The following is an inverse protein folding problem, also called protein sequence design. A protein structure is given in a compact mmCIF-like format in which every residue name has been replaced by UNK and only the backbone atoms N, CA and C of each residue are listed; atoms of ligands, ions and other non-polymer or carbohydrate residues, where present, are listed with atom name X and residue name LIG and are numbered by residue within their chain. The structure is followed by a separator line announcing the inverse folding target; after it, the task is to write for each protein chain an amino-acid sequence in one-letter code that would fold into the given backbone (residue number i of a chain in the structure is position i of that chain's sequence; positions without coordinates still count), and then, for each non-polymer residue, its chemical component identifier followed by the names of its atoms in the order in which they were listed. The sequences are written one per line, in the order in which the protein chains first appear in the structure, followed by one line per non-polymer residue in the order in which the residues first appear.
data_IF_601360417513
#
_entry.id   IF_601360417513
#
_cell.length_a   1.000
_cell.length_b   1.000
_cell.length_c   1.000
_cell.angle_alpha   90.00
_cell.angle_beta   90.00
_cell.angle_gamma   90.00
#
_symmetry.space_group_name_H-M   'P 1'
#
loop_
_entity.id
_entity.type
_entity.pdbx_description
1 polymer ?
#
# COMPACT_ATOMS: atom_id res chain seq x y z
N UNK A 1 15.08 61.53 -26.82
CA UNK A 1 13.88 60.84 -25.87
C UNK A 1 13.95 59.13 -27.06
N UNK A 2 15.16 58.68 -26.62
CA UNK A 2 15.28 57.51 -27.84
C UNK A 2 14.58 56.51 -27.10
N UNK A 3 13.36 55.75 -27.85
CA UNK A 3 13.13 54.64 -27.03
C UNK A 3 13.79 53.47 -26.94
N UNK A 4 14.31 52.72 -26.17
CA UNK A 4 15.26 51.38 -26.49
C UNK A 4 14.80 50.14 -26.67
N UNK A 5 14.31 49.72 -27.72
CA UNK A 5 13.70 49.07 -28.64
C UNK A 5 15.04 47.54 -27.89
N UNK A 6 14.57 47.19 -26.40
CA UNK A 6 15.07 45.66 -26.04
C UNK A 6 15.05 45.08 -27.51
N UNK A 7 16.15 44.46 -27.50
CA UNK A 7 16.27 43.41 -28.83
C UNK A 7 15.77 41.60 -27.74
N UNK A 8 14.84 41.42 -28.55
CA UNK A 8 14.31 40.09 -27.84
C UNK A 8 15.35 39.09 -27.95
N UNK A 9 14.48 38.49 -26.81
CA UNK A 9 15.86 37.15 -26.03
C UNK A 9 16.03 36.49 -27.09
N UNK A 10 17.66 35.77 -27.31
CA UNK A 10 17.81 34.94 -28.48
C UNK A 10 16.52 33.45 -28.09
N UNK A 11 16.13 33.44 -26.96
CA UNK A 11 14.69 32.47 -27.25
C UNK A 11 13.77 32.86 -27.44
N UNK A 12 13.38 33.56 -27.52
CA UNK A 12 12.39 34.33 -27.75
C UNK A 12 12.09 34.85 -29.50
N UNK A 13 13.22 34.45 -30.29
CA UNK A 13 13.26 34.38 -31.83
C UNK A 13 13.54 33.16 -32.23
N UNK A 14 14.31 32.14 -31.03
CA UNK A 14 13.99 30.55 -31.71
C UNK A 14 12.57 30.24 -31.13
N UNK A 15 11.49 31.06 -29.95
CA UNK A 15 9.80 30.46 -29.82
C UNK A 15 9.54 30.95 -31.10
N UNK A 16 9.84 31.92 -31.90
CA UNK A 16 8.80 32.46 -33.44
C UNK A 16 9.57 31.57 -34.38
N UNK A 17 10.74 30.88 -34.22
CA UNK A 17 10.83 29.95 -35.51
C UNK A 17 10.37 28.95 -35.47
N UNK A 18 10.31 28.37 -34.01
CA UNK A 18 9.20 27.23 -33.48
C UNK A 18 7.94 27.51 -34.08
N UNK A 19 7.67 28.81 -33.99
CA UNK A 19 5.97 28.61 -34.45
C UNK A 19 5.47 28.36 -35.84
N UNK A 20 6.68 29.06 -36.15
CA UNK A 20 6.23 29.12 -37.59
C UNK A 20 6.68 27.72 -38.44
N UNK A 21 7.64 26.89 -37.50
CA UNK A 21 7.90 25.21 -37.95
C UNK A 21 6.54 24.59 -37.63
N UNK A 22 6.39 24.57 -37.01
CA UNK A 22 4.81 24.24 -35.79
C UNK A 22 3.65 24.42 -37.16
N UNK A 23 3.57 25.45 -37.73
CA UNK A 23 2.09 25.51 -38.22
C UNK A 23 2.58 24.91 -39.73
N UNK A 24 3.85 25.13 -40.29
CA UNK A 24 4.16 24.51 -41.55
C UNK A 24 4.05 23.11 -41.63
N UNK A 25 4.46 22.03 -40.33
CA UNK A 25 4.30 20.92 -40.12
C UNK A 25 2.63 20.49 -40.10
N UNK A 26 1.74 21.32 -39.75
CA UNK A 26 0.74 21.28 -39.30
C UNK A 26 0.05 21.28 -41.09
N UNK A 27 0.44 22.04 -41.77
CA UNK A 27 0.35 22.35 -42.94
C UNK A 27 0.32 21.02 -44.19
N UNK A 28 1.26 20.08 -43.31
CA UNK A 28 2.28 19.13 -44.01
C UNK A 28 1.43 18.02 -44.42
N UNK A 29 1.28 17.60 -45.47
CA UNK A 29 0.89 16.47 -45.72
C UNK A 29 1.60 14.89 -45.43
N UNK A 30 1.21 14.01 -44.55
CA UNK A 30 2.31 13.22 -43.85
C UNK A 30 2.02 11.76 -44.77
N UNK A 31 1.67 12.00 -46.00
CA UNK A 31 1.29 10.72 -47.17
C UNK A 31 0.62 9.76 -46.47
N UNK A 32 0.36 8.99 -47.52
CA UNK A 32 -0.31 7.49 -47.15
C UNK A 32 0.54 6.19 -46.75
N UNK A 33 1.80 6.13 -46.56
CA UNK A 33 2.37 4.88 -46.09
C UNK A 33 2.22 4.82 -44.85
N UNK A 34 1.57 3.94 -44.30
CA UNK A 34 1.68 3.98 -42.83
C UNK A 34 2.46 3.54 -41.55
N UNK A 35 3.69 3.05 -42.11
CA UNK A 35 5.19 3.12 -41.88
C UNK A 35 5.62 4.54 -41.41
N UNK A 36 5.89 4.69 -42.31
CA UNK A 36 6.54 5.99 -42.65
C UNK A 36 5.63 7.32 -41.41
N UNK A 37 4.60 7.11 -41.72
CA UNK A 37 3.45 8.17 -40.79
C UNK A 37 3.35 7.41 -39.20
N UNK A 38 3.84 6.41 -39.22
CA UNK A 38 4.25 5.54 -37.52
C UNK A 38 5.26 6.43 -36.91
N UNK A 39 6.60 6.52 -38.25
CA UNK A 39 7.89 6.99 -37.37
C UNK A 39 7.74 8.87 -37.87
N UNK A 40 6.86 9.06 -38.44
CA UNK A 40 7.18 10.97 -38.25
C UNK A 40 6.15 11.36 -36.73
N UNK A 41 5.22 10.20 -36.96
CA UNK A 41 4.05 10.07 -35.49
C UNK A 41 5.26 9.88 -33.88
N UNK A 42 6.19 9.10 -34.06
CA UNK A 42 7.16 8.86 -32.81
C UNK A 42 7.86 10.43 -32.28
N UNK A 43 8.36 10.91 -33.68
CA UNK A 43 9.49 12.03 -33.48
C UNK A 43 8.97 12.91 -33.18
N UNK A 44 7.89 13.23 -33.69
CA UNK A 44 6.92 14.24 -33.24
C UNK A 44 7.02 14.11 -31.38
N UNK A 45 6.41 12.98 -30.69
CA UNK A 45 6.22 12.61 -29.74
C UNK A 45 7.66 13.26 -28.87
N UNK A 46 8.71 12.70 -29.34
CA UNK A 46 9.80 12.82 -29.15
C UNK A 46 10.31 14.50 -28.76
N UNK A 47 10.04 14.64 -29.69
CA UNK A 47 10.34 16.91 -29.69
C UNK A 47 9.49 17.17 -28.73
N UNK A 48 7.88 16.67 -29.08
CA UNK A 48 7.21 17.05 -27.52
C UNK A 48 7.66 16.84 -26.82
N UNK A 49 8.31 16.07 -25.80
CA UNK A 49 8.89 15.77 -25.17
C UNK A 49 10.25 16.16 -24.35
N UNK A 50 11.03 16.75 -25.20
CA UNK A 50 12.17 17.56 -25.68
C UNK A 50 11.67 18.98 -25.30
N UNK A 51 10.70 19.99 -25.80
CA UNK A 51 10.04 21.22 -26.13
C UNK A 51 9.49 20.96 -23.99
N UNK A 52 8.79 19.92 -23.83
CA UNK A 52 8.14 19.72 -22.59
C UNK A 52 9.42 20.08 -21.31
N UNK A 53 10.32 19.12 -21.58
CA UNK A 53 11.79 19.38 -20.45
C UNK A 53 12.21 20.98 -20.76
N UNK A 54 12.21 21.85 -21.90
CA UNK A 54 13.17 22.74 -21.98
C UNK A 54 11.95 24.07 -21.17
N UNK A 55 10.50 23.54 -21.37
CA UNK A 55 9.57 24.90 -20.17
C UNK A 55 9.72 24.37 -19.43
N UNK A 56 9.94 23.07 -18.42
CA UNK A 56 10.29 23.12 -17.43
C UNK A 56 11.22 23.81 -16.61
N UNK A 57 12.93 23.73 -17.40
CA UNK A 57 13.85 24.58 -17.22
C UNK A 57 13.32 26.26 -17.05
N UNK A 58 12.24 26.51 -17.83
CA UNK A 58 12.37 27.81 -17.67
C UNK A 58 11.24 28.45 -16.81
N UNK A 59 10.73 26.99 -16.04
CA UNK A 59 9.79 27.90 -15.28
C UNK A 59 10.38 28.24 -13.91
N UNK A 60 10.63 29.34 -13.33
CA UNK A 60 10.91 29.50 -12.08
C UNK A 60 10.60 29.19 -11.12
N UNK A 61 9.07 28.55 -10.90
CA UNK A 61 8.39 28.54 -9.67
C UNK A 61 8.34 27.40 -9.17
N UNK A 62 8.97 26.95 -8.04
CA UNK A 62 8.94 25.58 -7.11
C UNK A 62 7.72 24.77 -6.92
N UNK A 63 8.02 23.27 -7.91
CA UNK A 63 7.10 22.26 -8.02
C UNK A 63 7.07 21.61 -6.27
N UNK A 64 6.20 20.59 -6.36
CA UNK A 64 6.43 19.76 -4.92
C UNK A 64 6.81 18.87 -5.43
N UNK A 65 7.60 17.59 -5.28
CA UNK A 65 8.23 16.34 -5.56
C UNK A 65 7.02 15.19 -5.76
N UNK A 66 5.85 15.82 -5.16
CA UNK A 66 4.74 14.79 -4.96
C UNK A 66 3.27 15.48 -4.95
N UNK A 67 2.16 15.11 -5.87
CA UNK A 67 1.14 15.52 -5.37
C UNK A 67 0.05 14.46 -4.32
N UNK A 68 -0.18 14.91 -3.14
CA UNK A 68 -1.71 14.44 -2.76
C UNK A 68 -2.79 13.98 -3.55
N UNK A 69 -3.09 12.92 -3.82
CA UNK A 69 -4.50 12.57 -4.79
C UNK A 69 -5.24 11.88 -3.75
N UNK A 70 -6.19 12.28 -3.25
CA UNK A 70 -6.80 11.36 -2.45
C UNK A 70 -8.10 10.31 -2.91
N UNK A 71 -8.09 10.74 -4.42
CA UNK A 71 -8.77 9.67 -4.91
C UNK A 71 -7.71 8.25 -5.65
N UNK A 72 -6.36 8.36 -4.74
CA UNK A 72 -5.68 7.32 -5.67
C UNK A 72 -6.01 6.02 -4.28
N UNK A 73 -6.28 4.81 -4.86
CA UNK A 73 -6.68 3.28 -4.42
C UNK A 73 -5.56 3.18 -2.92
N UNK A 74 -4.66 3.52 -3.53
CA UNK A 74 -3.51 3.27 -2.10
C UNK A 74 -3.88 4.26 -0.75
N UNK A 75 -4.17 5.62 -1.27
CA UNK A 75 -4.26 6.95 -0.64
C UNK A 75 -5.85 6.42 0.50
N UNK A 76 -6.75 6.34 0.21
CA UNK A 76 -7.96 5.80 0.44
C UNK A 76 -7.95 4.34 0.88
N UNK A 77 -6.88 3.23 0.76
CA UNK A 77 -6.59 2.29 1.35
C UNK A 77 -5.92 2.14 2.62
N UNK A 78 -5.21 3.16 2.50
CA UNK A 78 -4.23 3.73 4.35
C UNK A 78 -5.49 4.28 4.77
N UNK A 79 -6.13 5.30 4.39
CA UNK A 79 -7.29 5.90 5.26
C UNK A 79 -8.29 4.67 6.40
N UNK A 80 -8.71 3.65 5.49
CA UNK A 80 -9.32 2.54 5.87
C UNK A 80 -8.27 1.80 6.67
N UNK A 81 -7.02 1.62 6.62
CA UNK A 81 -6.40 0.83 7.28
C UNK A 81 -6.36 1.57 8.96
N UNK A 82 -5.97 3.06 9.01
CA UNK A 82 -5.92 3.65 10.17
C UNK A 82 -7.09 3.97 10.72
N UNK A 83 -8.38 4.04 9.92
CA UNK A 83 -10.04 3.52 11.23
C UNK A 83 -9.69 2.45 11.82
N UNK A 84 -9.15 1.12 10.84
CA UNK A 84 -9.23 0.14 11.14
C UNK A 84 -8.35 -0.49 12.33
N UNK A 85 -7.60 0.31 12.79
CA UNK A 85 -6.47 0.47 13.90
C UNK A 85 -7.07 1.23 14.81
N UNK A 86 -8.17 2.15 14.62
CA UNK A 86 -8.20 2.98 15.61
C UNK A 86 -9.66 1.91 16.36
N UNK A 87 -9.96 1.11 15.46
CA UNK A 87 -11.31 -0.09 16.15
C UNK A 87 -10.77 -0.41 17.37
N UNK A 88 -12.13 -0.74 18.53
CA UNK A 88 -12.21 -1.42 19.72
C UNK A 88 -11.12 -2.78 19.28
N UNK A 89 -10.34 -3.50 20.61
CA UNK A 89 -9.97 -4.58 20.12
C UNK A 89 -11.09 -5.77 20.52
N UNK A 90 -11.49 -6.77 19.93
CA UNK A 90 -12.46 -7.68 20.09
C UNK A 90 -12.10 -8.90 20.23
N UNK A 91 -12.40 -10.24 21.38
CA UNK A 91 -12.10 -11.28 21.83
C UNK A 91 -12.30 -12.35 20.20
N UNK A 92 -11.75 -13.17 19.99
CA UNK A 92 -12.00 -13.70 18.63
C UNK A 92 -12.70 -14.70 19.08
N UNK A 93 -12.84 -15.22 19.92
CA UNK A 93 -13.77 -16.33 20.72
C UNK A 93 -15.04 -15.94 20.47
N UNK A 94 -15.16 -15.27 20.08
CA UNK A 94 -16.80 -14.72 20.80
C UNK A 94 -17.39 -13.74 20.00
N UNK A 95 -17.03 -13.63 18.51
CA UNK A 95 -17.53 -12.68 17.45
C UNK A 95 -19.07 -13.16 16.78
N UNK A 96 -20.45 -12.40 17.24
CA UNK A 96 -21.51 -12.65 16.99
C UNK A 96 -21.36 -12.88 15.31
N UNK A 97 -22.38 -13.19 14.61
CA UNK A 97 -22.45 -13.04 13.10
C UNK A 97 -23.35 -11.36 13.46
N UNK A 98 -22.89 -11.10 11.93
CA UNK A 98 -22.98 -9.59 11.35
C UNK A 98 -23.13 -9.37 9.80
N UNK A 99 -23.77 -8.32 9.43
CA UNK A 99 -23.75 -7.82 8.22
C UNK A 99 -22.69 -7.30 7.75
N UNK A 100 -21.94 -7.48 6.32
CA UNK A 100 -20.57 -6.38 6.52
C UNK A 100 -19.99 -7.58 5.46
N UNK A 101 -18.45 -6.65 4.37
CA UNK A 101 -17.79 -6.95 4.58
C UNK A 101 -16.77 -5.91 4.69
N UNK A 102 -15.14 -5.94 4.45
CA UNK A 102 -14.58 -5.39 4.95
C UNK A 102 -13.21 -5.91 5.47
N UNK A 103 -12.40 -5.25 6.35
CA UNK A 103 -11.23 -5.84 6.73
C UNK A 103 -10.96 -6.18 8.11
N UNK A 104 -10.00 -7.01 8.45
CA UNK A 104 -9.40 -7.22 9.89
C UNK A 104 -8.07 -7.87 10.29
N UNK A 105 -8.18 -7.49 11.09
CA UNK A 105 -6.74 -7.62 12.05
C UNK A 105 -6.44 -8.89 13.48
N UNK A 106 -6.00 -9.82 13.24
CA UNK A 106 -5.97 -10.56 14.37
C UNK A 106 -4.86 -10.09 15.28
N UNK A 107 -5.10 -10.23 16.90
CA UNK A 107 -3.60 -10.31 17.57
C UNK A 107 -3.90 -11.29 18.12
N UNK A 108 -2.12 -11.56 18.90
CA UNK A 108 -1.95 -12.44 19.79
C UNK A 108 -1.73 -11.98 21.37
N UNK A 109 -1.69 -12.55 22.58
CA UNK A 109 -1.83 -12.75 23.33
C UNK A 109 -1.04 -13.24 24.55
N UNK A 110 -1.26 -14.83 24.29
CA UNK A 110 -0.79 -16.09 24.72
C UNK A 110 0.92 -16.65 24.86
N UNK A 111 0.90 -17.27 25.65
CA UNK A 111 2.36 -17.72 26.17
C UNK A 111 3.31 -18.69 24.82
N UNK A 112 3.26 -18.91 23.41
CA UNK A 112 3.34 -19.91 22.95
C UNK A 112 4.83 -18.88 22.38
N UNK A 113 5.77 -19.93 22.94
CA UNK A 113 7.17 -19.95 22.85
C UNK A 113 7.77 -18.62 21.78
N UNK A 114 7.18 -19.16 20.01
CA UNK A 114 7.94 -18.67 19.25
C UNK A 114 7.21 -17.27 19.15
N UNK A 115 5.79 -17.28 19.70
CA UNK A 115 5.11 -15.55 19.38
C UNK A 115 5.60 -15.01 20.57
N UNK A 116 6.07 -15.08 21.54
CA UNK A 116 6.51 -13.94 22.86
C UNK A 116 6.49 -12.88 22.61
N UNK A 117 7.24 -12.01 21.85
CA UNK A 117 7.55 -11.15 21.36
C UNK A 117 5.84 -10.31 20.67
N UNK A 118 5.47 -11.26 20.17
CA UNK A 118 3.71 -10.10 19.80
C UNK A 118 3.30 -9.85 21.09
N UNK A 119 3.27 -10.68 22.32
CA UNK A 119 2.32 -10.68 23.17
C UNK A 119 2.17 -9.68 24.02
N UNK A 120 0.77 -9.01 24.30
CA UNK A 120 0.38 -7.95 24.73
C UNK A 120 0.95 -6.43 23.48
N UNK A 121 1.16 -6.43 22.48
CA UNK A 121 1.59 -5.90 21.91
C UNK A 121 0.41 -5.62 20.57
N UNK A 122 0.28 -4.01 20.14
CA UNK A 122 -0.48 -3.65 19.14
C UNK A 122 -0.07 -4.13 17.63
N UNK A 123 0.15 -5.17 17.34
CA UNK A 123 1.07 -5.63 16.73
C UNK A 123 -0.02 -6.74 15.61
N UNK A 124 -0.27 -6.96 14.81
CA UNK A 124 -1.12 -7.98 14.23
C UNK A 124 -0.32 -9.59 13.88
N UNK A 125 -0.88 -10.62 14.20
CA UNK A 125 -0.19 -11.47 13.54
C UNK A 125 -0.56 -12.32 12.14
N UNK A 126 -1.69 -11.59 11.88
CA UNK A 126 -2.63 -11.92 10.77
C UNK A 126 -3.21 -10.49 10.40
N UNK A 127 -3.41 -10.24 8.82
CA UNK A 127 -4.29 -9.40 8.23
C UNK A 127 -4.69 -9.88 7.41
N UNK A 128 -6.36 -9.67 7.09
CA UNK A 128 -6.81 -9.99 6.10
C UNK A 128 -8.34 -9.50 5.75
N UNK A 129 -8.99 -9.38 4.10
CA UNK A 129 -10.09 -9.30 3.85
C UNK A 129 -10.97 -10.01 4.03
N UNK A 130 -12.54 -9.75 4.00
CA UNK A 130 -13.64 -10.56 3.17
C UNK A 130 -14.40 -9.49 2.48
N UNK A 131 -14.56 -10.52 1.02
CA UNK A 131 -15.30 -9.51 0.11
C UNK A 131 -16.51 -9.97 -0.06
N UNK A 132 -17.48 -8.79 -0.51
CA UNK A 132 -18.97 -9.47 -0.54
C UNK A 132 -19.02 -9.93 -1.96
N UNK A 133 -20.19 -10.91 -2.33
CA UNK A 133 -20.59 -11.50 -3.30
C UNK A 133 -20.83 -10.87 -4.50
N UNK A 134 -21.17 -9.92 -4.19
CA UNK A 134 -21.89 -8.90 -4.75
C UNK A 134 -20.95 -7.48 -4.88
N UNK A 135 -19.99 -7.33 -6.26
CA UNK A 135 -19.49 -6.48 -6.32
C UNK A 135 -20.09 -4.67 -6.07
N UNK A 136 -21.21 -5.06 -6.50
CA UNK A 136 -21.99 -3.23 -6.34
C UNK A 136 -22.74 -3.42 -5.11
N UNK A 137 -22.34 -4.28 -4.14
CA UNK A 137 -23.14 -3.67 -2.79
C UNK A 137 -22.89 -2.70 -2.33
N UNK A 138 -23.68 -1.92 -1.97
CA UNK A 138 -23.15 -0.45 -1.51
C UNK A 138 -23.61 -0.15 0.07
N UNK A 139 -23.98 -1.22 0.74
CA UNK A 139 -24.74 -1.27 2.54
C UNK A 139 -24.20 -2.56 2.87
N UNK A 140 -24.06 -2.70 3.99
CA UNK A 140 -23.62 -3.86 4.70
C UNK A 140 -24.65 -5.21 4.46
N UNK A 141 -25.81 -5.15 4.93
CA UNK A 141 -26.86 -6.14 4.36
C UNK A 141 -26.81 -6.47 3.14
N UNK A 142 -26.71 -6.08 2.16
CA UNK A 142 -26.44 -6.69 1.22
C UNK A 142 -24.75 -6.99 0.45
N UNK A 143 -23.89 -6.71 1.67
CA UNK A 143 -22.76 -7.52 1.09
C UNK A 143 -22.82 -8.67 2.07
N UNK A 144 -23.93 -8.81 2.71
CA UNK A 144 -24.45 -10.01 3.69
C UNK A 144 -22.69 -10.53 4.98
N UNK A 145 -22.91 -11.09 5.53
CA UNK A 145 -22.36 -11.99 6.87
C UNK A 145 -20.98 -12.21 6.58
N UNK A 146 -20.47 -11.56 5.58
CA UNK A 146 -19.28 -12.03 4.87
C UNK A 146 -17.48 -12.22 5.80
N UNK A 147 -17.63 -11.08 6.63
CA UNK A 147 -16.91 -10.72 7.39
C UNK A 147 -16.64 -11.51 8.70
N UNK A 148 -17.57 -11.33 9.56
CA UNK A 148 -18.04 -12.28 10.37
C UNK A 148 -17.87 -13.76 10.55
N UNK A 149 -18.29 -14.29 8.87
CA UNK A 149 -18.19 -15.72 8.81
C UNK A 149 -16.86 -15.83 8.36
N UNK A 150 -16.09 -14.84 7.98
CA UNK A 150 -14.42 -15.45 7.73
C UNK A 150 -13.42 -15.34 9.37
N UNK A 151 -14.38 -14.25 10.38
CA UNK A 151 -13.53 -13.79 11.45
C UNK A 151 -13.73 -15.51 12.17
N UNK A 152 -14.72 -15.84 12.18
CA UNK A 152 -15.63 -17.38 12.97
C UNK A 152 -14.67 -18.95 12.47
N UNK A 153 -14.40 -18.38 10.77
CA UNK A 153 -13.60 -19.29 10.21
C UNK A 153 -12.06 -19.87 10.45
N UNK A 154 -11.50 -18.29 10.68
CA UNK A 154 -10.13 -18.32 11.51
C UNK A 154 -10.44 -18.97 13.44
N UNK A 155 -11.10 -18.56 13.86
CA UNK A 155 -11.22 -18.93 14.95
C UNK A 155 -11.43 -20.28 15.07
N UNK A 156 -12.16 -20.95 14.11
CA UNK A 156 -12.55 -22.32 14.04
C UNK A 156 -10.85 -23.12 13.94
N UNK A 157 -10.17 -22.32 12.83
CA UNK A 157 -9.11 -23.40 12.88
C UNK A 157 -8.00 -23.06 13.92
N UNK A 158 -8.31 -22.01 14.45
CA UNK A 158 -6.97 -21.94 15.68
C UNK A 158 -7.23 -22.80 16.97
N UNK A 159 -8.76 -22.93 16.94
CA UNK A 159 -9.23 -23.87 18.29
C UNK A 159 -8.89 -25.37 17.42
N UNK A 160 -8.86 -25.84 16.01
CA UNK A 160 -8.53 -26.90 16.22
C UNK A 160 -6.82 -27.07 16.39
N UNK A 161 -6.14 -26.28 16.58
CA UNK A 161 -4.68 -26.16 16.73
C UNK A 161 -4.34 -25.95 18.61
N UNK A 162 -5.23 -26.58 19.42
CA UNK A 162 -5.00 -26.35 20.44
C UNK A 162 -3.82 -27.30 21.14
N UNK A 163 -3.12 -27.85 20.55
CA UNK A 163 -1.81 -28.10 21.05
C UNK A 163 -1.08 -27.31 21.03
N UNK A 164 -1.16 -26.19 20.72
CA UNK A 164 0.05 -24.49 20.44
C UNK A 164 -0.91 -23.63 20.50
N UNK A 165 -2.21 -23.66 20.24
CA UNK A 165 -3.08 -22.25 20.60
C UNK A 165 -4.05 -22.46 21.46
N UNK A 166 -3.95 -21.40 22.19
CA UNK A 166 -5.72 -21.10 22.77
C UNK A 166 -5.88 -20.22 22.11
N UNK A 167 -7.62 -20.42 21.70
CA UNK A 167 -8.45 -19.35 21.05
C UNK A 167 -8.87 -18.03 21.81
N UNK A 168 -8.88 -18.40 23.11
CA UNK A 168 -8.64 -17.15 24.33
C UNK A 168 -7.58 -16.34 24.33
N UNK A 169 -6.39 -16.89 23.67
CA UNK A 169 -5.23 -15.71 23.21
C UNK A 169 -5.47 -14.78 22.24
N UNK A 170 -6.62 -14.85 21.40
CA UNK A 170 -6.56 -14.00 20.42
C UNK A 170 -7.77 -12.72 20.67
N UNK A 171 -6.83 -11.91 20.45
CA UNK A 171 -8.35 -10.58 19.83
C UNK A 171 -8.38 -10.40 18.62
N UNK A 172 -9.20 -9.32 18.12
CA UNK A 172 -8.94 -8.81 16.78
C UNK A 172 -9.83 -7.37 16.71
N UNK A 173 -9.15 -6.55 15.60
CA UNK A 173 -9.77 -5.73 15.39
C UNK A 173 -10.80 -5.62 13.81
N UNK A 174 -11.85 -5.04 13.85
CA UNK A 174 -12.39 -5.28 11.97
C UNK A 174 -13.19 -3.93 11.92
N UNK A 175 -13.33 -3.66 10.67
CA UNK A 175 -13.92 -2.72 10.18
C UNK A 175 -15.01 -3.21 8.50
N UNK A 176 -15.98 -2.94 8.76
CA UNK A 176 -16.97 -2.87 7.77
C UNK A 176 -17.09 -1.66 6.85
N UNK A 177 -16.44 -2.17 5.72
CA UNK A 177 -16.47 -1.00 4.49
C UNK A 177 -16.80 -1.20 3.35
N UNK A 178 -17.11 -0.26 2.77
CA UNK A 178 -17.70 0.09 1.33
C UNK A 178 -17.25 -1.15 0.61
N UNK A 179 -17.51 -1.41 -0.46
CA UNK A 179 -17.00 -2.43 -1.98
C UNK A 179 -16.00 -1.57 -2.53
N UNK A 180 -14.77 -2.19 -2.41
CA UNK A 180 -13.69 -1.77 -3.37
C UNK A 180 -12.42 -1.33 -2.92
N UNK A 181 -12.83 -0.93 -0.87
CA UNK A 181 -11.41 -0.76 -0.32
C UNK A 181 -11.29 -1.52 -0.22
N UNK A 182 -11.58 -3.25 0.06
CA UNK A 182 -11.29 -4.09 1.03
C UNK A 182 -9.77 -4.16 1.00
N UNK A 183 -9.38 -4.33 -0.40
CA UNK A 183 -8.12 -4.72 -0.81
C UNK A 183 -6.96 -4.18 -1.00
N UNK A 184 -6.58 -2.16 -0.96
CA UNK A 184 -5.80 -1.29 -1.01
C UNK A 184 -5.89 -1.63 0.69
N UNK A 185 -6.78 -1.78 1.59
CA UNK A 185 -6.15 -2.05 3.13
C UNK A 185 -5.93 -2.97 3.69
N UNK A 186 -6.40 -4.07 3.36
CA UNK A 186 -5.63 -5.15 3.55
C UNK A 186 -3.71 -4.93 3.03
N UNK A 187 -3.64 -5.38 1.70
CA UNK A 187 -2.69 -4.49 1.28
C UNK A 187 -1.61 -3.76 2.29
N UNK A 188 -1.97 -2.45 2.35
CA UNK A 188 -1.48 -1.46 3.18
C UNK A 188 -1.12 -2.07 4.43
N UNK A 189 -2.23 -2.56 5.32
CA UNK A 189 -1.73 -3.27 6.64
C UNK A 189 -0.87 -4.18 6.95
N UNK A 190 -1.04 -4.90 5.60
CA UNK A 190 0.22 -6.48 5.50
C UNK A 190 1.46 -5.49 5.63
N UNK A 191 1.56 -4.70 4.43
CA UNK A 191 3.02 -3.92 3.59
C UNK A 191 3.36 -2.89 5.02
N UNK A 192 2.58 -2.22 5.96
CA UNK A 192 2.76 -1.70 7.66
C UNK A 192 3.25 -2.64 8.42
N UNK A 193 2.87 -3.59 8.65
CA UNK A 193 2.54 -4.58 10.01
C UNK A 193 3.88 -6.04 9.86
N UNK A 194 4.06 -6.12 8.25
CA UNK A 194 4.13 -7.62 8.04
C UNK A 194 4.03 -8.39 8.76
N UNK A 195 2.54 -8.90 8.72
CA UNK A 195 2.42 -9.89 10.09
C UNK A 195 2.93 -11.40 9.67
N UNK A 196 3.40 -11.98 10.58
CA UNK A 196 4.10 -13.20 10.10
C UNK A 196 3.24 -14.69 9.92
N UNK A 197 1.92 -14.92 9.93
CA UNK A 197 1.30 -15.76 9.38
C UNK A 197 0.98 -15.04 8.07
N UNK A 198 0.97 -13.87 7.47
CA UNK A 198 0.42 -13.19 6.27
C UNK A 198 1.10 -14.04 5.22
N UNK A 199 0.37 -14.14 3.96
CA UNK A 199 1.59 -15.15 2.80
C UNK A 199 2.83 -14.13 2.22
N UNK A 200 2.53 -13.25 2.33
CA UNK A 200 3.57 -12.25 1.99
C UNK A 200 4.86 -11.66 2.73
N UNK A 201 5.03 -12.38 3.87
CA UNK A 201 6.21 -12.37 4.73
C UNK A 201 6.90 -13.88 4.05
N UNK A 202 5.61 -14.71 3.71
CA UNK A 202 6.62 -16.04 3.70
C UNK A 202 7.26 -17.15 4.81
N UNK A 203 6.77 -16.37 6.23
CA UNK A 203 7.17 -17.03 7.44
C UNK A 203 6.47 -18.31 7.47
N UNK A 204 5.04 -17.95 8.27
CA UNK A 204 4.36 -18.82 8.94
C UNK A 204 2.74 -18.66 8.00
N UNK A 205 2.78 -19.05 6.71
CA UNK A 205 1.90 -18.46 6.17
C UNK A 205 0.84 -20.08 6.52
N UNK A 206 -0.71 -19.80 5.94
CA UNK A 206 -1.33 -21.07 5.54
C UNK A 206 -2.50 -21.03 6.61
N UNK A 207 -2.48 -20.15 7.35
CA UNK A 207 -3.88 -20.20 8.15
C UNK A 207 -5.33 -19.83 7.27
N UNK A 208 -5.27 -18.88 6.21
CA UNK A 208 -6.32 -18.41 4.98
C UNK A 208 -6.57 -19.35 4.06
N UNK A 209 -5.89 -20.77 3.72
CA UNK A 209 -6.17 -21.97 3.67
C UNK A 209 -7.68 -22.69 3.70
N UNK A 210 -8.40 -22.72 3.02
CA UNK A 210 -9.55 -23.76 3.19
C UNK A 210 -9.00 -25.07 2.79
N UNK A 211 -9.55 -26.38 3.05
CA UNK A 211 -9.51 -27.81 2.76
C UNK A 211 -9.98 -27.64 1.62
N UNK A 212 -9.17 -28.04 0.15
CA UNK A 212 -9.69 -28.05 -0.80
C UNK A 212 -10.13 -29.51 -1.18
N UNK A 213 -11.00 -29.55 -2.13
CA UNK A 213 -11.61 -30.99 -1.89
C UNK A 213 -10.57 -32.30 -2.36
N UNK A 214 -10.57 -33.49 -2.11
CA UNK A 214 -9.99 -34.43 -2.23
C UNK A 214 -8.63 -34.61 -3.34
N UNK A 215 -8.95 -34.24 -4.28
CA UNK A 215 -7.84 -34.22 -5.45
C UNK A 215 -6.70 -33.26 -5.02
N UNK A 216 -6.31 -32.41 -4.32
CA UNK A 216 -5.11 -31.49 -3.68
C UNK A 216 -4.59 -32.23 -2.68
N UNK A 217 -4.50 -33.14 -2.74
CA UNK A 217 -3.50 -34.42 -1.76
C UNK A 217 -1.92 -34.49 -1.78
N UNK A 218 -1.55 -33.23 -3.07
CA UNK A 218 -0.19 -33.16 -3.50
C UNK A 218 0.24 -32.23 -2.96
N UNK A 219 -0.12 -31.50 -2.10
CA UNK A 219 0.31 -29.76 -1.84
C UNK A 219 1.35 -29.87 0.09
N UNK A 220 2.26 -30.14 -0.24
CA UNK A 220 3.04 -30.33 1.30
C UNK A 220 2.64 -29.28 2.24
N UNK A 221 2.67 -29.54 3.55
CA UNK A 221 1.82 -28.98 4.75
C UNK A 221 2.52 -27.74 4.82
N UNK A 222 1.18 -26.77 5.17
CA UNK A 222 1.96 -25.13 4.92
C UNK A 222 2.86 -25.22 6.50
N UNK A 223 3.54 -23.87 6.21
CA UNK A 223 4.42 -23.23 7.53
C UNK A 223 3.53 -23.61 8.91
N UNK A 224 2.48 -22.82 8.73
CA UNK A 224 1.05 -22.36 9.85
C UNK A 224 0.70 -24.11 10.07
N UNK A 225 0.16 -24.76 9.57
CA UNK A 225 0.00 -26.47 10.03
C UNK A 225 0.77 -27.08 10.59
N UNK A 226 2.97 -26.80 10.09
CA UNK A 226 3.71 -27.41 10.50
C UNK A 226 4.41 -27.04 11.93
N UNK A 227 3.31 -25.52 12.12
CA UNK A 227 3.55 -25.25 13.57
C UNK A 227 2.51 -25.26 14.71
N UNK A 228 1.38 -25.31 13.39
CA UNK A 228 -0.14 -25.64 14.41
C UNK A 228 -1.13 -26.80 14.00
N UNK A 229 -0.71 -27.97 14.25
CA UNK A 229 -1.37 -29.58 14.03
C UNK A 229 -3.04 -29.62 14.66
N UNK A 230 -3.64 -30.31 13.64
CA UNK A 230 -4.89 -30.20 14.09
C UNK A 230 -5.87 -29.93 13.13
N UNK A 231 -5.73 -29.32 12.17
CA UNK A 231 -6.72 -29.61 11.14
C UNK A 231 -6.59 -30.62 10.02
N UNK A 232 -7.72 -31.59 10.29
CA UNK A 232 -7.86 -32.53 9.62
C UNK A 232 -7.07 -33.17 8.18
N UNK A 233 -7.85 -32.13 7.38
CA UNK A 233 -7.11 -31.96 6.06
C UNK A 233 -5.00 -31.93 5.71
N UNK A 234 -4.83 -31.15 6.88
CA UNK A 234 -3.39 -30.98 6.50
C UNK A 234 -3.00 -32.01 7.43
N UNK A 235 -3.01 -32.28 8.39
CA UNK A 235 -2.75 -33.95 9.27
C UNK A 235 -2.53 -34.89 8.13
N UNK A 236 -3.51 -35.02 6.88
CA UNK A 236 -3.14 -36.16 6.36
C UNK A 236 -2.11 -35.64 5.38
N UNK A 237 -1.08 -34.44 5.40
CA UNK A 237 -0.30 -34.69 4.68
C UNK A 237 0.98 -34.87 5.05
N UNK A 238 1.99 -35.65 4.92
CA UNK A 238 2.78 -36.01 5.38
C UNK A 238 4.44 -35.42 5.16
N UNK A 239 4.40 -34.08 4.40
CA UNK A 239 5.81 -33.72 4.44
C UNK A 239 5.62 -32.08 4.43
N UNK A 240 6.19 -31.48 5.31
CA UNK A 240 6.43 -30.24 5.23
C UNK A 240 6.97 -29.14 4.26
N UNK A 241 6.18 -27.76 4.05
CA UNK A 241 7.08 -27.37 3.22
C UNK A 241 8.33 -26.41 4.13
N UNK A 242 8.40 -26.54 5.45
CA UNK A 242 9.52 -25.77 5.84
C UNK A 242 9.81 -27.05 7.49
N UNK A 243 10.79 -26.94 7.72
CA UNK A 243 10.77 -27.43 9.00
C UNK A 243 10.83 -26.54 10.39
N UNK A 244 9.93 -27.17 11.48
CA UNK A 244 9.75 -26.13 12.58
C UNK A 244 10.69 -25.64 13.08
N UNK A 245 12.12 -25.95 13.42
CA UNK A 245 12.79 -24.99 13.70
C UNK A 245 13.14 -23.96 12.80
N UNK A 246 13.07 -24.32 11.49
CA UNK A 246 13.31 -23.06 10.72
C UNK A 246 12.30 -22.17 10.35
N UNK A 247 11.28 -22.01 10.74
CA UNK A 247 9.86 -21.29 10.90
C UNK A 247 10.55 -20.83 12.62
N UNK A 248 10.32 -21.35 13.25
CA UNK A 248 10.93 -20.55 14.77
C UNK A 248 11.73 -19.57 14.33
N UNK A 249 13.03 -19.93 13.88
CA UNK A 249 14.69 -18.85 13.57
C UNK A 249 13.71 -17.99 13.11
N UNK A 250 13.33 -18.07 11.79
CA UNK A 250 12.50 -17.03 10.70
C UNK A 250 11.71 -15.93 11.25
N UNK A 251 10.44 -16.35 12.67
CA UNK A 251 9.45 -15.46 12.96
C UNK A 251 10.58 -14.67 13.87
N UNK A 252 11.79 -15.37 14.48
CA UNK A 252 12.59 -14.69 15.66
C UNK A 252 13.36 -13.38 14.73
N UNK A 253 13.99 -13.44 13.73
CA UNK A 253 14.59 -12.88 12.95
C UNK A 253 13.85 -11.45 12.11
N UNK A 254 12.56 -12.20 11.76
CA UNK A 254 11.70 -11.62 11.39
C UNK A 254 11.11 -10.27 12.40
N UNK A 255 10.59 -10.75 13.74
CA UNK A 255 10.33 -10.03 14.91
C UNK A 255 11.35 -8.70 15.27
N UNK A 256 13.01 -9.45 15.13
CA UNK A 256 13.93 -8.54 15.94
C UNK A 256 14.17 -7.36 14.81
N UNK A 257 14.02 -7.66 13.30
CA UNK A 257 14.19 -6.58 12.18
C UNK A 257 12.72 -5.54 12.36
N UNK A 258 11.30 -6.01 12.41
CA UNK A 258 10.45 -5.42 12.18
C UNK A 258 9.71 -5.71 13.81
N UNK A 259 10.28 -5.03 14.88
CA UNK A 259 10.04 -4.51 15.76
C UNK A 259 8.66 -4.46 16.17
N UNK A 260 7.78 -5.55 16.70
CA UNK A 260 6.06 -5.54 17.46
C UNK A 260 5.81 -3.71 17.89
N UNK A 261 4.93 -3.39 17.63
CA UNK A 261 4.63 -1.65 18.00
C UNK A 261 4.06 -1.92 19.48
N UNK A 262 4.32 -1.70 19.98
CA UNK A 262 3.53 -1.37 21.85
C UNK A 262 1.79 -1.57 21.61
N UNK A 263 1.29 0.26 21.93
CA UNK A 263 0.98 0.51 21.56
C UNK A 263 0.34 1.52 20.13
N UNK A 264 -1.20 1.92 20.46
CA UNK A 264 -1.51 2.46 19.09
C UNK A 264 -0.90 3.63 18.83
N UNK A 265 -0.31 4.75 19.84
CA UNK A 265 0.44 5.96 19.71
C UNK A 265 1.52 5.66 19.09
N UNK A 266 2.31 4.62 19.31
CA UNK A 266 3.73 4.59 18.39
C UNK A 266 3.01 3.95 16.75
N UNK A 267 2.01 3.62 16.48
CA UNK A 267 1.38 2.89 15.05
C UNK A 267 1.17 4.37 14.72
N UNK A 268 0.12 5.52 15.36
CA UNK A 268 -0.34 6.38 14.68
C UNK A 268 1.43 7.49 14.44
N UNK A 269 2.11 7.26 15.12
CA UNK A 269 3.56 8.42 15.25
C UNK A 269 4.26 7.79 13.67
N UNK A 270 4.27 6.52 13.71
CA UNK A 270 4.60 5.74 12.34
C UNK A 270 4.02 6.63 11.37
N UNK A 271 2.68 6.13 11.28
CA UNK A 271 1.45 6.38 10.15
C UNK A 271 1.70 7.99 9.83
N UNK A 272 2.03 8.97 11.04
CA UNK A 272 2.54 10.31 10.34
C UNK A 272 3.39 10.62 9.86
N UNK A 273 4.51 10.06 9.98
CA UNK A 273 5.78 9.92 9.29
C UNK A 273 5.66 9.47 7.84
N UNK A 274 5.12 8.43 7.17
CA UNK A 274 4.85 8.18 6.06
C UNK A 274 3.89 9.09 5.45
N UNK A 275 3.47 9.68 5.93
CA UNK A 275 1.89 11.03 5.29
C UNK A 275 3.23 12.18 5.49
N UNK A 276 4.00 12.27 5.82
CA UNK A 276 4.65 13.97 5.08
C UNK A 276 5.25 14.11 3.75
N UNK A 277 4.23 14.54 3.27
CA UNK A 277 4.29 15.13 1.89
C UNK A 277 5.42 16.26 1.62
N UNK A 278 5.71 17.14 2.64
CA UNK A 278 6.90 18.26 2.39
C UNK A 278 8.13 18.04 3.47
N UNK A 279 8.51 18.07 2.74
CA UNK A 279 10.06 17.68 3.88
C UNK A 279 10.83 19.20 4.03
N UNK A 280 11.26 19.51 4.48
CA UNK A 280 11.82 21.31 4.96
C UNK A 280 12.82 21.04 3.50
N UNK A 281 13.24 20.29 2.82
CA UNK A 281 14.27 20.43 1.67
C UNK A 281 13.57 19.63 0.24
N UNK A 282 12.60 19.79 0.32
CA UNK A 282 11.88 19.30 -0.73
C UNK A 282 10.85 19.82 -2.44
N UNK A 283 11.22 21.26 -2.21
CA UNK A 283 10.73 21.61 -3.44
C UNK A 283 12.34 21.86 -4.34
N UNK A 284 11.52 20.88 -5.79
CA UNK A 284 12.42 21.31 -6.67
C UNK A 284 12.39 21.99 -7.69
N UNK A 285 13.22 22.62 -8.38
CA UNK A 285 13.00 23.09 -9.58
C UNK A 285 14.39 22.48 -11.06
N UNK A 286 13.82 22.17 -12.10
CA UNK A 286 15.29 21.93 -12.99
C UNK A 286 16.20 23.06 -13.58
N UNK A 287 16.19 24.26 -13.11
CA UNK A 287 16.81 25.36 -13.13
C UNK A 287 17.85 25.65 -11.39
N UNK A 288 17.28 25.36 -10.31
CA UNK A 288 17.89 25.17 -9.10
C UNK A 288 18.03 24.32 -8.51
N UNK A 289 17.77 22.98 -8.56
CA UNK A 289 17.72 21.88 -7.76
C UNK A 289 16.81 22.28 -6.54
N UNK A 290 16.99 20.98 -5.79
CA UNK A 290 16.17 21.26 -4.18
C UNK A 290 16.77 22.39 -3.68
N UNK A 291 15.62 22.93 -3.01
CA UNK A 291 15.25 24.36 -2.43
C UNK A 291 15.02 23.91 -1.06
N UNK A 292 16.08 24.40 0.03
CA UNK A 292 15.56 24.46 1.27
C UNK A 292 14.65 25.61 1.86
N UNK A 293 13.13 25.63 2.30
CA UNK A 293 12.64 26.26 2.65
C UNK A 293 13.51 27.53 3.55
N UNK A 294 15.04 26.96 4.47
CA UNK A 294 14.86 27.61 5.12
C UNK A 294 16.11 28.93 4.69
N UNK A 295 16.22 28.35 3.51
CA UNK A 295 17.17 29.25 2.84
C UNK A 295 17.00 30.36 1.56
N UNK A 296 15.17 29.83 1.39
CA UNK A 296 14.29 30.94 0.91
C UNK A 296 14.02 32.86 1.93
N UNK A 297 15.05 33.16 1.86
CA UNK A 297 15.07 34.15 2.63
C UNK A 297 14.17 35.37 1.97
N UNK A 298 13.51 36.36 2.77
CA UNK A 298 12.52 37.21 2.47
C UNK A 298 12.70 37.94 0.97
N UNK A 299 12.23 38.25 0.51
CA UNK A 299 11.84 39.40 -0.75
C UNK A 299 12.64 40.56 -0.53
N UNK A 300 13.94 41.13 -0.81
CA UNK A 300 14.62 42.05 -0.68
C UNK A 300 13.96 42.98 -0.33
N UNK A 301 13.05 43.61 0.56
CA UNK A 301 12.52 45.09 0.58
C UNK A 301 13.17 46.08 -0.40
N UNK A 302 11.62 46.98 -0.52
CA UNK A 302 11.89 48.03 -1.54
C UNK A 302 12.31 48.96 -1.18
N UNK A 303 14.02 49.33 -1.37
CA UNK A 303 14.46 50.21 -1.02
C UNK A 303 14.23 51.70 -1.86
N UNK A 304 13.00 51.83 -1.46
CA UNK A 304 12.78 53.44 -2.18
C UNK A 304 13.50 54.36 -1.09
N UNK A 305 14.67 54.96 -2.21
CA UNK A 305 14.93 56.72 -1.99
C UNK A 305 15.15 57.09 -3.62
#
# INVERSE_FOLDING_TARGET
MAANKKQPSPLASLLAELRTLTDRIAAAEAGEDPRAVKKLRLGLEQVTAQLKNVTHKLDPVLRPESIFDPTDPNTSGRVVALTLVAQTKHPLSKIPEFYGAGVYAIYYRGNFGPYASLKGMDHPIYVGKADPDNQAAKDAVSQGTKLSARLNEHAKSIRSAGTTLDINDFDCRFLIVQTGFQKSAEDYLINFFKPIWNSETKICFGLGKHGDSSETRVNKRSPWDTMHPGRKWADATTENQKAPETIVEQIGAHLAKHRPYADIHEIFERFTEDMHQLNLDHFYTPAHGSVELEEAAAPAGDATS
#
